data_IF_943940120649
#
_entry.id   IF_943940120649
#
_cell.length_a   1.000
_cell.length_b   1.000
_cell.length_c   1.000
_cell.angle_alpha   90.00
_cell.angle_beta   90.00
_cell.angle_gamma   90.00
#
_symmetry.space_group_name_H-M   'P 1'
#
loop_
_entity.id
_entity.type
_entity.pdbx_description
1 polymer ?
#
# COMPACT_ATOMS: atom_id res chain seq x y z
N UNK A 1 -2.98 13.23 3.51
CA UNK A 1 -3.94 12.75 4.70
C UNK A 1 -3.01 12.68 5.73
N UNK A 2 -3.33 12.90 6.88
CA UNK A 2 -2.21 13.00 8.04
C UNK A 2 -1.49 11.64 8.08
N UNK A 3 -0.20 11.61 8.55
CA UNK A 3 0.43 10.93 8.97
C UNK A 3 0.09 10.08 10.11
N UNK A 4 -0.25 10.91 11.18
CA UNK A 4 -0.92 10.25 12.47
C UNK A 4 -3.04 10.38 12.45
N UNK A 5 -3.40 9.45 12.50
CA UNK A 5 -5.05 9.69 12.10
C UNK A 5 -5.11 10.29 13.05
N UNK A 6 -5.05 10.84 14.53
CA UNK A 6 -5.12 11.09 15.60
C UNK A 6 -4.44 12.47 15.89
N UNK A 7 -3.55 12.78 14.87
CA UNK A 7 -3.41 14.30 15.52
C UNK A 7 -3.23 14.92 13.82
N UNK A 8 -4.75 15.46 13.34
CA UNK A 8 -4.88 15.89 11.97
C UNK A 8 -4.06 17.09 11.01
N UNK A 9 -3.72 17.56 12.39
CA UNK A 9 -2.79 19.00 12.25
C UNK A 9 -1.55 18.68 11.93
N UNK A 10 -1.32 17.29 11.97
CA UNK A 10 0.43 17.08 12.33
C UNK A 10 0.74 17.25 10.80
N UNK A 11 1.80 16.16 10.35
CA UNK A 11 2.64 15.79 9.40
C UNK A 11 1.63 15.42 8.41
N UNK A 12 1.64 15.71 7.19
CA UNK A 12 0.68 15.06 6.05
C UNK A 12 1.55 14.21 5.18
N UNK A 13 0.92 13.30 5.11
CA UNK A 13 1.71 11.61 3.99
C UNK A 13 0.84 12.39 2.80
N UNK A 14 1.08 11.61 1.39
CA UNK A 14 0.16 11.38 0.32
C UNK A 14 0.22 9.75 -0.16
N UNK A 15 -1.32 9.49 -0.33
CA UNK A 15 -1.52 8.17 -0.47
C UNK A 15 -1.80 8.45 -1.75
N UNK A 16 -1.19 7.33 -2.46
CA UNK A 16 -1.79 7.22 -4.32
C UNK A 16 -1.95 6.02 -4.62
N UNK A 17 -2.93 6.13 -5.44
CA UNK A 17 -3.91 5.36 -6.16
C UNK A 17 -3.80 5.26 -7.50
N UNK A 18 -4.20 4.22 -8.60
CA UNK A 18 -4.81 4.12 -9.78
C UNK A 18 -6.02 3.82 -10.07
N UNK A 19 -6.73 4.03 -10.89
CA UNK A 19 -8.03 3.87 -11.07
C UNK A 19 -7.75 2.96 -12.61
N UNK A 20 -7.53 1.77 -12.94
CA UNK A 20 -8.14 0.96 -14.10
C UNK A 20 -9.42 0.76 -14.63
N UNK A 21 -10.03 1.78 -15.63
CA UNK A 21 -11.56 1.89 -16.02
C UNK A 21 -12.19 0.54 -16.15
N UNK A 22 -13.12 0.25 -15.80
CA UNK A 22 -13.88 -1.13 -16.33
C UNK A 22 -14.09 -0.77 -17.98
N UNK A 23 -14.32 -1.98 -18.99
CA UNK A 23 -13.97 -2.03 -19.86
C UNK A 23 -15.55 -1.36 -20.52
N UNK A 24 -16.15 -2.04 -19.87
CA UNK A 24 -17.65 -1.81 -20.35
C UNK A 24 -18.53 -0.17 -20.18
N UNK A 25 -18.96 0.45 -20.95
CA UNK A 25 -19.79 2.06 -20.56
C UNK A 25 -20.64 1.98 -19.27
N UNK A 26 -21.30 1.06 -19.53
CA UNK A 26 -22.04 0.83 -18.53
C UNK A 26 -22.01 -0.21 -17.29
N UNK A 27 -20.94 -0.12 -16.56
CA UNK A 27 -20.29 -0.37 -15.22
C UNK A 27 -21.09 -0.17 -14.52
N UNK A 28 -20.37 -1.07 -13.32
CA UNK A 28 -21.14 -1.49 -12.10
C UNK A 28 -20.35 -0.30 -11.36
N UNK A 29 -21.38 0.30 -10.40
CA UNK A 29 -20.61 1.18 -9.32
C UNK A 29 -19.58 1.17 -8.13
N UNK A 30 -19.47 0.03 -7.68
CA UNK A 30 -18.90 -0.78 -6.95
C UNK A 30 -17.64 -1.27 -7.17
N UNK A 31 -16.22 -0.65 -7.19
CA UNK A 31 -15.08 -0.76 -7.73
C UNK A 31 -14.24 -1.82 -6.98
N UNK A 32 -13.31 -2.39 -7.39
CA UNK A 32 -12.90 -3.41 -6.73
C UNK A 32 -11.42 -2.84 -6.10
N UNK A 33 -11.19 -2.55 -4.85
CA UNK A 33 -9.57 -2.74 -4.37
C UNK A 33 -9.09 -3.49 -4.43
N UNK A 34 -7.45 -3.52 -4.95
CA UNK A 34 -6.64 -4.27 -4.82
C UNK A 34 -5.53 -4.46 -4.16
N UNK A 35 -5.25 -5.17 -3.37
CA UNK A 35 -4.22 -4.96 -2.19
C UNK A 35 -2.97 -5.88 -2.19
N UNK A 36 -2.28 -5.49 -2.76
CA UNK A 36 -0.79 -6.01 -2.63
C UNK A 36 -0.21 -7.06 -1.29
N UNK A 37 0.78 -7.79 -1.58
CA UNK A 37 1.08 -8.75 -0.73
C UNK A 37 2.50 -7.78 0.29
N UNK A 38 2.96 -8.96 0.19
CA UNK A 38 4.79 -8.47 0.95
C UNK A 38 4.89 -9.00 2.51
N UNK A 39 4.58 -7.71 3.36
CA UNK A 39 4.30 -6.42 2.82
C UNK A 39 5.73 -5.03 2.79
N UNK A 40 5.08 -4.54 2.03
CA UNK A 40 6.34 -3.39 1.53
C UNK A 40 5.92 -3.91 0.00
N UNK A 41 5.22 -4.58 -0.76
CA UNK A 41 4.83 -4.15 -2.28
C UNK A 41 4.21 -3.24 -2.56
N UNK A 42 4.01 -2.25 -3.42
CA UNK A 42 3.16 -1.67 -4.15
C UNK A 42 2.30 -2.13 -4.67
N UNK A 43 1.24 -1.54 -4.64
CA UNK A 43 -0.04 -2.58 -5.74
C UNK A 43 -0.22 -1.73 -7.11
N UNK A 44 0.14 -0.43 -7.55
CA UNK A 44 1.03 0.27 -8.28
C UNK A 44 1.72 -0.75 -9.00
N UNK A 45 2.83 -0.95 -8.60
CA UNK A 45 3.79 -1.53 -9.47
C UNK A 45 3.69 -3.09 -9.86
N UNK A 46 2.79 -3.86 -9.31
CA UNK A 46 2.38 -5.34 -9.44
C UNK A 46 1.26 -5.24 -10.15
N UNK A 47 0.22 -3.98 -10.57
CA UNK A 47 -1.09 -4.06 -10.97
C UNK A 47 -0.78 -4.55 -13.04
N UNK A 48 0.35 -4.09 -13.88
CA UNK A 48 0.54 -4.73 -14.81
C UNK A 48 0.41 -6.60 -15.31
N UNK A 49 1.00 -7.06 -13.71
CA UNK A 49 1.22 -8.75 -13.71
C UNK A 49 0.25 -9.18 -13.06
N UNK A 50 -0.78 -8.39 -12.53
CA UNK A 50 -2.28 -8.73 -11.80
C UNK A 50 -3.09 -8.66 -12.95
N UNK A 51 -3.40 -7.72 -14.23
CA UNK A 51 -4.85 -7.46 -14.65
C UNK A 51 -4.96 -8.29 -15.37
N UNK A 52 -3.75 -9.71 -16.00
CA UNK A 52 -4.59 -11.04 -16.35
C UNK A 52 -5.46 -11.84 -15.69
N UNK A 53 -5.34 -11.64 -14.69
CA UNK A 53 -6.16 -12.32 -14.11
C UNK A 53 -7.26 -11.58 -12.99
N UNK A 54 -7.15 -10.38 -13.38
CA UNK A 54 -8.54 -9.58 -12.80
C UNK A 54 -9.23 -9.45 -14.18
N UNK A 55 -8.70 -10.09 -15.20
CA UNK A 55 -9.44 -9.78 -16.24
C UNK A 55 -11.18 -9.17 -16.58
N UNK A 56 -11.89 -10.67 -16.21
CA UNK A 56 -13.23 -10.40 -16.11
C UNK A 56 -13.89 -9.64 -15.09
N UNK A 57 -13.28 -9.24 -13.86
CA UNK A 57 -13.62 -8.16 -13.06
C UNK A 57 -13.79 -7.12 -13.83
N UNK A 58 -12.55 -6.47 -14.08
CA UNK A 58 -12.38 -5.70 -14.74
C UNK A 58 -13.13 -5.00 -16.26
N UNK A 59 -14.17 -6.33 -16.57
CA UNK A 59 -15.09 -5.98 -17.44
C UNK A 59 -16.21 -5.33 -17.24
N UNK A 60 -15.80 -4.86 -15.86
CA UNK A 60 -17.44 -4.51 -15.13
C UNK A 60 -16.78 -3.88 -14.20
N UNK A 61 -15.85 -3.71 -13.51
CA UNK A 61 -15.68 -3.07 -12.43
C UNK A 61 -14.62 -2.15 -12.45
N UNK A 62 -14.58 -0.80 -12.05
CA UNK A 62 -12.98 -0.55 -11.81
C UNK A 62 -12.14 -0.97 -10.74
N UNK A 63 -10.73 -1.51 -11.63
CA UNK A 63 -9.82 -1.60 -10.53
C UNK A 63 -9.07 -0.42 -9.86
N UNK A 64 -9.08 -0.53 -8.71
CA UNK A 64 -8.04 0.41 -7.62
C UNK A 64 -7.07 -0.13 -7.03
N UNK A 65 -5.94 0.18 -7.58
CA UNK A 65 -4.60 -0.40 -6.96
C UNK A 65 -3.92 1.09 -6.33
N UNK A 66 -3.97 0.24 -4.99
CA UNK A 66 -3.61 1.70 -3.69
C UNK A 66 -2.30 0.89 -3.23
N UNK A 67 -1.58 2.31 -3.88
CA UNK A 67 0.00 2.14 -2.47
C UNK A 67 0.17 2.17 -1.27
N UNK A 68 -0.23 1.46 -0.60
CA UNK A 68 -0.20 1.20 0.75
C UNK A 68 0.97 2.46 2.00
N UNK A 69 0.31 3.37 2.55
CA UNK A 69 1.41 4.06 3.37
C UNK A 69 2.96 3.19 3.64
N UNK A 70 3.52 3.93 3.24
CA UNK A 70 5.25 3.33 3.41
C UNK A 70 5.56 2.25 2.12
N UNK A 71 4.61 1.81 1.25
CA UNK A 71 5.47 1.51 -0.02
C UNK A 71 4.91 2.40 -1.41
N UNK A 72 5.89 2.32 -2.61
CA UNK A 72 5.44 2.75 -3.74
C UNK A 72 5.50 3.96 -3.57
N UNK A 73 4.26 4.56 -3.92
CA UNK A 73 4.61 6.15 -3.82
C UNK A 73 3.96 6.99 -2.88
N UNK A 74 3.72 6.37 -1.79
CA UNK A 74 2.84 6.37 -0.83
C UNK A 74 3.76 6.56 0.38
N UNK A 75 4.56 7.69 0.28
CA UNK A 75 5.83 8.04 1.38
C UNK A 75 6.50 6.68 1.90
N UNK A 76 6.89 5.91 1.23
CA UNK A 76 7.85 4.75 1.39
C UNK A 76 8.91 5.18 1.93
N UNK A 77 9.08 3.29 2.66
CA UNK A 77 9.48 3.40 3.64
C UNK A 77 11.08 2.76 3.33
N UNK A 78 12.11 3.77 2.67
CA UNK A 78 13.32 3.17 2.01
C UNK A 78 14.14 3.08 2.16
N UNK A 79 14.90 1.85 2.95
CA UNK A 79 16.23 1.87 3.26
C UNK A 79 17.44 1.64 2.30
N UNK A 80 18.33 1.84 2.41
CA UNK A 80 19.52 1.59 1.83
C UNK A 80 20.22 1.19 2.57
N UNK A 81 20.02 -0.31 2.46
CA UNK A 81 20.43 -1.31 3.62
C UNK A 81 21.38 -2.59 2.81
N UNK A 82 22.93 -2.33 3.71
CA UNK A 82 23.58 -3.50 3.19
C UNK A 82 23.40 -5.01 3.37
N UNK A 83 22.61 -5.76 2.57
CA UNK A 83 22.35 -6.24 2.72
C UNK A 83 23.29 -7.68 3.71
N UNK A 84 24.26 -7.35 3.85
CA UNK A 84 25.11 -7.97 4.43
C UNK A 84 25.98 -9.54 3.86
N UNK A 85 26.66 -9.72 4.48
CA UNK A 85 26.60 -11.52 4.38
C UNK A 85 26.13 -12.36 4.81
N UNK A 86 25.99 -13.92 3.69
CA UNK A 86 24.90 -14.81 4.39
C UNK A 86 25.17 -15.25 6.09
N UNK A 87 26.15 -14.82 6.91
CA UNK A 87 26.10 -15.07 8.11
C UNK A 87 25.85 -13.60 9.15
N UNK A 88 25.91 -12.58 8.51
CA UNK A 88 25.29 -11.60 9.47
C UNK A 88 23.78 -11.02 9.01
N UNK A 89 23.22 -12.10 8.55
CA UNK A 89 21.65 -12.24 8.35
C UNK A 89 20.89 -13.30 8.87
N UNK A 90 22.27 -14.29 9.89
CA UNK A 90 21.69 -15.36 10.74
C UNK A 90 21.96 -14.77 12.29
N UNK A 91 22.51 -13.60 12.41
CA UNK A 91 22.84 -13.18 13.80
C UNK A 91 21.96 -11.77 14.01
N UNK A 92 20.43 -12.04 15.13
CA UNK A 92 19.67 -10.87 15.05
C UNK A 92 20.07 -9.42 15.70
N UNK A 93 21.00 -9.61 16.50
CA UNK A 93 22.08 -8.37 16.65
C UNK A 93 22.63 -7.45 15.69
N UNK A 94 23.47 -8.26 14.57
CA UNK A 94 23.68 -7.71 13.75
C UNK A 94 22.73 -7.25 12.37
N UNK A 95 21.65 -7.91 11.97
CA UNK A 95 20.37 -7.40 11.90
C UNK A 95 19.95 -6.14 12.05
N UNK A 96 19.93 -5.90 13.44
CA UNK A 96 18.90 -5.05 13.94
C UNK A 96 20.21 -3.65 14.16
N UNK A 97 20.99 -4.11 14.32
CA UNK A 97 22.60 -2.90 14.21
C UNK A 97 22.28 -2.63 12.69
N UNK A 98 22.39 -3.29 11.65
CA UNK A 98 22.19 -2.24 10.05
C UNK A 98 20.88 -1.45 9.97
N UNK A 99 19.79 -1.99 10.89
CA UNK A 99 18.73 -1.29 10.39
C UNK A 99 18.51 -0.04 11.05
N UNK A 100 19.73 0.45 11.89
CA UNK A 100 19.73 1.89 12.93
C UNK A 100 19.88 2.90 12.35
N UNK A 101 21.25 3.32 10.94
CA UNK A 101 21.32 4.20 10.17
C UNK A 101 19.95 4.22 9.32
N UNK A 102 19.34 3.48 8.71
CA UNK A 102 17.81 3.70 8.06
C UNK A 102 16.80 4.29 8.91
N UNK A 103 17.23 3.66 10.27
CA UNK A 103 15.44 3.97 10.96
C UNK A 103 15.89 5.56 11.37
N UNK A 104 17.24 6.00 11.59
CA UNK A 104 17.27 7.89 11.78
C UNK A 104 17.15 8.25 10.76
N UNK A 105 17.48 8.17 9.12
CA UNK A 105 17.26 8.65 8.15
C UNK A 105 15.77 8.86 7.97
N UNK A 106 14.80 7.73 7.98
CA UNK A 106 13.55 8.06 7.77
C UNK A 106 13.05 8.83 8.66
N UNK A 107 12.53 9.73 7.64
CA UNK A 107 11.20 10.97 7.81
C UNK A 107 10.20 10.10 7.95
N UNK A 108 9.62 9.62 8.83
CA UNK A 108 7.86 8.95 9.03
C UNK A 108 8.16 8.67 10.61
N UNK A 109 6.66 9.10 11.40
CA UNK A 109 6.75 8.00 12.63
C UNK A 109 6.26 6.60 12.22
N UNK A 110 7.26 6.16 12.40
CA UNK A 110 6.97 4.48 11.88
C UNK A 110 5.46 3.56 12.75
N UNK A 111 5.53 4.07 14.09
CA UNK A 111 4.18 3.44 14.65
C UNK A 111 2.54 4.07 14.02
N UNK A 112 3.27 4.85 12.98
CA UNK A 112 2.03 4.99 11.55
C UNK A 112 1.97 4.37 10.79
N UNK A 113 2.24 3.24 10.50
CA UNK A 113 2.63 2.61 9.24
C UNK A 113 2.29 1.08 9.61
N UNK A 114 1.08 0.45 10.22
CA UNK A 114 0.67 -0.63 10.66
C UNK A 114 -0.50 -0.75 9.96
N UNK A 115 -0.91 -2.13 9.88
CA UNK A 115 -2.58 -2.44 8.26
C UNK A 115 -3.11 -1.39 9.20
N UNK A 116 -3.57 -1.41 10.29
CA UNK A 116 -4.94 -1.27 10.73
C UNK A 116 -4.96 0.58 10.76
N UNK A 117 -3.95 1.28 10.34
CA UNK A 117 -4.09 2.48 9.87
C UNK A 117 -4.19 2.85 8.50
N UNK A 118 -3.36 2.01 7.43
CA UNK A 118 -3.50 1.60 6.32
C UNK A 118 -5.16 1.58 5.86
N UNK A 119 -5.99 0.98 6.53
CA UNK A 119 -7.35 1.19 6.08
C UNK A 119 -7.96 2.19 6.40
N UNK A 120 -7.85 3.44 6.96
CA UNK A 120 -8.06 4.45 7.22
C UNK A 120 -7.86 5.51 5.88
N UNK A 121 -6.43 4.89 5.62
CA UNK A 121 -6.05 5.83 4.09
C UNK A 121 -7.40 4.93 2.81
N UNK A 122 -7.33 3.36 3.03
CA UNK A 122 -8.39 3.25 2.05
C UNK A 122 -9.71 3.13 1.92
N UNK A 123 -9.98 4.03 3.38
CA UNK A 123 -11.41 4.03 3.11
C UNK A 123 -11.72 5.68 2.83
N UNK A 124 -10.34 6.89 3.10
CA UNK A 124 -10.32 8.03 2.43
C UNK A 124 -10.38 7.51 0.85
N UNK A 125 -9.66 7.02 0.43
CA UNK A 125 -10.01 6.75 -1.40
C UNK A 125 -11.40 6.65 -1.55
N UNK A 126 -11.73 5.28 -0.98
CA UNK A 126 -13.43 4.69 -1.01
C UNK A 126 -14.23 6.17 -1.67
N UNK A 127 -13.98 7.10 0.03
CA UNK A 127 -14.97 8.15 -0.13
C UNK A 127 -14.60 9.16 -1.16
N UNK A 128 -13.11 9.46 -1.35
CA UNK A 128 -12.88 10.51 -2.70
C UNK A 128 -13.48 10.07 -4.39
N UNK A 129 -13.80 8.33 -4.16
CA UNK A 129 -13.60 7.84 -5.73
C UNK A 129 -15.69 7.98 -5.63
N UNK A 130 -16.21 8.51 -4.28
CA UNK A 130 -17.62 8.50 -4.37
C UNK A 130 -18.27 7.28 -4.20
N UNK A 131 -17.65 5.87 -3.88
CA UNK A 131 -18.14 4.57 -3.86
C UNK A 131 -18.81 4.47 -2.47
N UNK A 132 -20.01 4.06 -2.71
CA UNK A 132 -20.43 3.66 -1.11
C UNK A 132 -20.26 1.92 -0.94
N UNK A 133 -20.20 1.43 -1.78
CA UNK A 133 -19.56 -0.16 -1.38
C UNK A 133 -18.55 -0.13 -2.18
N UNK A 134 -17.23 -1.20 -1.68
CA UNK A 134 -16.22 -1.86 -2.53
C UNK A 134 -16.49 -3.32 -2.74
N UNK A 135 -15.67 -3.99 -3.28
CA UNK A 135 -15.01 -5.03 -2.85
C UNK A 135 -13.52 -5.14 -2.51
N UNK A 136 -13.57 -6.22 -2.21
CA UNK A 136 -11.92 -6.35 -2.01
C UNK A 136 -11.34 -7.42 -2.79
N UNK A 137 -10.18 -7.51 -3.46
CA UNK A 137 -9.22 -8.67 -3.85
C UNK A 137 -7.80 -8.44 -3.35
N UNK A 138 -7.45 -9.09 -2.59
CA UNK A 138 -6.25 -9.63 -1.45
C UNK A 138 -5.33 -11.14 -2.04
N UNK A 139 -4.25 -10.39 -2.02
CA UNK A 139 -3.09 -11.19 -2.10
C UNK A 139 -1.94 -11.58 -0.97
N UNK A 140 -1.53 -12.52 -0.59
CA UNK A 140 -0.52 -13.06 0.51
C UNK A 140 -0.87 -11.78 1.63
N UNK A 141 0.22 -11.16 1.92
CA UNK A 141 -0.16 -9.95 3.15
C UNK A 141 -1.53 -8.88 3.11
N UNK A 142 -2.06 -8.82 1.90
CA UNK A 142 -3.33 -7.99 1.40
C UNK A 142 -4.31 -8.71 1.78
N UNK A 143 -4.48 -10.31 2.48
CA UNK A 143 -5.41 -10.73 2.91
C UNK A 143 -5.92 -10.04 4.73
N UNK A 144 -4.53 -9.52 5.10
CA UNK A 144 -5.08 -9.17 6.11
C UNK A 144 -5.41 -8.03 6.99
#
# INVERSE_FOLDING_TARGET
MPEDPDSPSGRMIDVRYAVVPAVARNKQSDPIFVFAGGPGQAAMKVARQVMPVLAELNARRDLVFIDQRGTGRSNALECDVDEGSLTSTLEPEQQIARLGPCLKALKADLRQYATWIAVRDFEAVRAQLGAERINLWGASYGTR
#
